data_IF_269005033551
#
_entry.id   IF_269005033551
#
_cell.length_a   1.000
_cell.length_b   1.000
_cell.length_c   1.000
_cell.angle_alpha   90.00
_cell.angle_beta   90.00
_cell.angle_gamma   90.00
#
_symmetry.space_group_name_H-M   'P 1'
#
loop_
_entity.id
_entity.type
_entity.pdbx_description
1 polymer ?
#
# COMPACT_ATOMS: atom_id res chain seq x y z
N UNK A 1 3.02 -28.19 -1.73
CA UNK A 1 2.51 -27.93 -0.38
C UNK A 1 3.42 -26.77 -0.69
N UNK A 2 4.46 -26.99 -0.07
CA UNK A 2 5.16 -25.42 1.09
C UNK A 2 5.11 -24.54 -0.38
N UNK A 3 5.38 -24.78 -1.63
CA UNK A 3 5.82 -23.83 -2.24
C UNK A 3 4.92 -22.95 -2.53
N UNK A 4 3.55 -23.52 -2.82
CA UNK A 4 2.33 -22.93 -2.69
C UNK A 4 1.91 -21.79 -1.59
N UNK A 5 2.28 -23.03 -0.34
CA UNK A 5 2.02 -21.48 1.24
C UNK A 5 2.85 -20.21 1.08
N UNK A 6 4.48 -20.66 0.39
CA UNK A 6 5.50 -19.47 0.33
C UNK A 6 4.76 -18.47 -0.74
N UNK A 7 4.04 -18.92 -1.73
CA UNK A 7 3.94 -17.64 -3.28
C UNK A 7 2.64 -17.25 -2.41
N UNK A 8 1.67 -17.45 -1.46
CA UNK A 8 0.37 -16.90 -0.81
C UNK A 8 1.03 -15.93 0.30
N UNK A 9 2.39 -16.44 0.61
CA UNK A 9 2.99 -15.38 1.82
C UNK A 9 3.39 -14.18 1.05
N UNK A 10 3.91 -14.24 -0.02
CA UNK A 10 4.65 -12.90 -1.14
C UNK A 10 3.78 -12.16 -1.58
N UNK A 11 2.50 -13.12 -2.00
CA UNK A 11 1.53 -12.27 -2.61
C UNK A 11 1.28 -11.20 -1.45
N UNK A 12 0.74 -11.68 -0.27
CA UNK A 12 0.14 -10.62 0.93
C UNK A 12 0.98 -9.49 1.52
N UNK A 13 2.32 -10.42 1.77
CA UNK A 13 4.01 -9.43 2.16
C UNK A 13 4.19 -8.00 0.93
N UNK A 14 3.80 -8.04 -0.37
CA UNK A 14 3.69 -6.93 -1.42
C UNK A 14 2.20 -5.74 -1.74
N UNK A 15 1.22 -6.94 -1.13
CA UNK A 15 -0.39 -6.12 -1.08
C UNK A 15 0.17 -5.19 0.06
N UNK A 16 0.28 -5.69 1.32
CA UNK A 16 0.88 -4.74 2.41
C UNK A 16 1.44 -3.35 2.62
N UNK A 17 2.94 -3.70 2.09
CA UNK A 17 3.76 -2.92 1.55
C UNK A 17 3.08 -1.65 0.38
N UNK A 18 3.10 -1.83 -0.41
CA UNK A 18 1.84 -1.55 -1.13
C UNK A 18 0.73 -0.46 -0.41
N UNK A 19 0.09 -1.21 -0.05
CA UNK A 19 -0.95 -0.18 0.84
C UNK A 19 -0.57 1.05 1.62
N UNK A 20 1.00 0.55 2.69
CA UNK A 20 0.72 1.32 3.69
C UNK A 20 1.58 2.32 3.19
N UNK A 21 2.49 2.23 1.60
CA UNK A 21 3.23 3.69 1.39
C UNK A 21 2.15 4.34 0.87
N UNK A 22 1.13 3.77 0.09
CA UNK A 22 -0.16 4.65 -0.69
C UNK A 22 -0.93 5.77 0.66
N UNK A 23 -1.02 4.78 1.35
CA UNK A 23 -1.93 5.41 2.66
C UNK A 23 -0.92 6.55 3.71
N UNK A 24 0.58 6.26 3.31
CA UNK A 24 1.52 7.35 3.97
C UNK A 24 1.67 8.71 3.46
N UNK A 25 1.12 8.99 2.19
CA UNK A 25 2.03 9.80 1.56
C UNK A 25 0.73 11.23 1.48
N UNK A 26 0.43 12.14 1.65
CA UNK A 26 -0.14 12.91 1.62
C UNK A 26 -1.12 13.78 0.71
N UNK A 27 -2.33 13.93 1.30
CA UNK A 27 -3.40 14.10 -0.02
C UNK A 27 -3.23 15.33 -1.80
N UNK A 28 -2.56 16.14 -1.52
CA UNK A 28 -2.30 17.06 -2.63
C UNK A 28 -1.79 16.93 -3.44
N UNK A 29 -2.09 15.77 -4.20
CA UNK A 29 -1.77 15.59 -5.85
C UNK A 29 -2.38 14.73 -6.17
N UNK A 30 -2.83 14.72 -7.86
CA UNK A 30 -3.59 14.18 -8.73
C UNK A 30 -3.17 12.34 -7.94
N UNK A 31 -4.45 11.44 -8.13
CA UNK A 31 -4.53 10.38 -7.52
C UNK A 31 -3.28 9.14 -8.21
N UNK A 32 -3.41 9.46 -9.21
CA UNK A 32 -2.71 8.65 -10.40
C UNK A 32 -1.06 9.33 -10.54
N UNK A 33 -0.56 10.27 -9.61
CA UNK A 33 0.71 11.06 -9.73
C UNK A 33 1.18 10.49 -8.52
N UNK A 34 0.16 10.62 -7.56
CA UNK A 34 0.53 9.85 -6.26
C UNK A 34 0.83 8.20 -6.55
N UNK A 35 0.19 7.75 -7.19
CA UNK A 35 0.46 6.07 -7.43
C UNK A 35 1.59 5.95 -7.64
N UNK A 36 2.04 6.54 -8.67
CA UNK A 36 3.79 6.61 -9.83
C UNK A 36 4.79 6.93 -8.79
N UNK A 37 4.67 7.92 -7.92
CA UNK A 37 5.45 8.37 -6.84
C UNK A 37 5.63 7.12 -5.90
N UNK A 38 4.93 6.43 -5.30
CA UNK A 38 4.21 5.69 -4.20
C UNK A 38 5.41 4.47 -5.23
N UNK A 39 4.98 4.08 -6.20
CA UNK A 39 5.70 3.04 -7.01
C UNK A 39 7.20 3.08 -6.75
N UNK A 40 7.74 4.30 -7.21
CA UNK A 40 8.86 4.86 -7.36
C UNK A 40 9.59 4.29 -6.29
N UNK A 41 9.20 4.62 -4.93
CA UNK A 41 9.67 4.46 -3.86
C UNK A 41 9.48 2.96 -3.06
N UNK A 42 8.75 2.09 -3.39
CA UNK A 42 8.68 0.85 -3.24
C UNK A 42 8.84 -0.32 -3.93
N UNK A 43 8.87 0.31 -5.33
CA UNK A 43 9.82 -1.16 -6.58
C UNK A 43 11.18 -1.14 -6.10
N UNK A 44 11.92 -0.27 -5.40
CA UNK A 44 13.59 -0.36 -5.09
C UNK A 44 13.36 -1.68 -4.04
N UNK A 45 12.77 -1.25 -3.26
CA UNK A 45 12.82 -1.94 -1.61
C UNK A 45 12.67 -3.68 -2.21
N UNK A 46 11.57 -3.51 -2.82
CA UNK A 46 11.21 -5.09 -3.37
C UNK A 46 11.76 -5.82 -4.48
N UNK A 47 12.33 -5.42 -5.68
CA UNK A 47 13.27 -5.70 -6.47
C UNK A 47 14.79 -6.07 -5.41
N UNK A 48 15.54 -5.40 -4.38
CA UNK A 48 16.37 -6.05 -3.68
C UNK A 48 16.39 -6.59 -2.96
N UNK A 49 14.80 -6.93 -2.36
CA UNK A 49 14.59 -7.89 -1.19
C UNK A 49 13.93 -9.34 -2.22
N UNK A 50 13.67 -9.49 -3.43
CA UNK A 50 13.85 -9.97 -4.09
C UNK A 50 15.46 -11.45 -4.60
N UNK A 51 15.83 -10.00 -5.07
CA UNK A 51 17.40 -10.81 -5.52
C UNK A 51 17.86 -11.34 -4.33
N UNK A 52 17.82 -10.76 -3.04
CA UNK A 52 18.68 -11.12 -2.02
C UNK A 52 17.81 -12.21 -1.47
N UNK A 53 16.84 -13.23 -1.86
CA UNK A 53 16.32 -14.35 -2.10
C UNK A 53 16.71 -15.26 -2.80
N UNK A 54 16.90 -14.84 -4.08
CA UNK A 54 17.48 -15.54 -5.13
C UNK A 54 18.98 -16.08 -4.99
N UNK A 55 19.77 -15.07 -4.38
CA UNK A 55 20.55 -15.18 -3.96
C UNK A 55 20.75 -16.49 -2.97
N UNK A 56 19.97 -15.91 -2.12
CA UNK A 56 19.70 -17.26 -0.88
C UNK A 56 19.61 -18.54 -1.28
N UNK A 57 18.32 -18.57 -2.73
CA UNK A 57 18.04 -20.36 -3.03
C UNK A 57 19.23 -20.58 -4.01
N UNK A 58 20.29 -19.59 -4.47
CA UNK A 58 21.29 -20.00 -5.23
C UNK A 58 22.09 -21.00 -4.43
N UNK A 59 22.40 -21.30 -3.60
CA UNK A 59 23.32 -21.79 -2.88
C UNK A 59 22.41 -23.72 -2.92
N UNK A 60 21.18 -23.56 -3.00
CA UNK A 60 20.40 -25.16 -3.12
C UNK A 60 20.99 -25.38 -4.62
N UNK A 61 21.26 -24.92 -5.41
CA UNK A 61 21.26 -25.18 -6.54
C UNK A 61 22.39 -26.24 -7.02
N UNK A 62 23.50 -26.12 -6.05
CA UNK A 62 25.08 -26.52 -5.63
C UNK A 62 25.20 -28.40 -5.39
N UNK A 63 23.29 -28.45 -5.20
CA UNK A 63 22.65 -30.16 -4.27
C UNK A 63 22.27 -30.32 -5.42
N UNK A 64 23.18 -31.69 -5.87
CA UNK A 64 22.86 -32.57 -6.71
C UNK A 64 21.95 -33.30 -6.60
N UNK A 65 20.42 -33.13 -5.89
CA UNK A 65 19.83 -34.24 -5.85
C UNK A 65 18.63 -33.18 -6.67
N UNK A 66 17.93 -34.44 -7.33
CA UNK A 66 16.48 -34.15 -8.14
C UNK A 66 15.38 -33.54 -7.55
N UNK A 67 15.05 -33.68 -6.31
CA UNK A 67 14.10 -32.71 -5.57
C UNK A 67 14.37 -31.66 -4.92
N UNK A 68 15.56 -31.10 -4.82
CA UNK A 68 16.14 -30.40 -4.36
C UNK A 68 16.31 -28.79 -5.58
N UNK A 69 17.16 -29.16 -6.87
CA UNK A 69 16.74 -28.98 -7.78
C UNK A 69 15.15 -28.05 -8.40
N UNK A 70 14.47 -29.17 -8.10
CA UNK A 70 12.79 -28.67 -8.27
C UNK A 70 12.39 -27.73 -7.59
N UNK A 71 12.84 -27.88 -6.46
CA UNK A 71 12.29 -26.67 -5.40
C UNK A 71 12.94 -25.64 -6.14
N UNK A 72 14.44 -25.21 -6.08
CA UNK A 72 14.90 -24.13 -6.60
C UNK A 72 14.14 -23.27 -7.72
N UNK A 73 14.14 -24.74 -8.80
CA UNK A 73 13.07 -24.14 -9.86
C UNK A 73 11.74 -23.38 -9.51
N UNK A 74 11.19 -23.79 -8.69
CA UNK A 74 9.34 -23.50 -8.08
C UNK A 74 9.66 -22.22 -7.24
N UNK A 75 10.60 -22.39 -6.46
CA UNK A 75 10.96 -21.21 -5.77
C UNK A 75 12.13 -19.50 -6.68
N UNK A 76 12.37 -19.76 -7.53
CA UNK A 76 12.72 -18.72 -8.74
C UNK A 76 11.95 -18.45 -8.70
N UNK A 77 10.54 -19.38 -9.74
CA UNK A 77 9.36 -19.11 -10.48
C UNK A 77 8.50 -18.17 -9.75
N UNK A 78 8.41 -18.72 -8.56
CA UNK A 78 7.20 -17.70 -7.71
C UNK A 78 7.46 -16.50 -7.02
N UNK A 79 9.26 -16.41 -7.50
CA UNK A 79 9.70 -14.72 -7.10
C UNK A 79 9.24 -14.30 -8.37
N UNK A 80 9.75 -14.52 -9.77
CA UNK A 80 10.05 -13.90 -10.36
C UNK A 80 8.54 -13.29 -11.08
N UNK A 81 7.16 -14.87 -11.35
CA UNK A 81 5.98 -14.06 -11.30
C UNK A 81 5.68 -13.31 -10.09
N UNK A 82 5.58 -13.27 -8.67
CA UNK A 82 5.29 -13.04 -7.47
C UNK A 82 5.25 -10.98 -8.24
N UNK A 83 6.79 -10.89 -8.14
CA UNK A 83 7.22 -9.58 -8.46
C UNK A 83 6.74 -8.70 -9.39
N UNK A 84 6.67 -9.85 -10.73
CA UNK A 84 6.16 -9.40 -11.82
C UNK A 84 4.64 -9.10 -11.97
N UNK A 85 3.49 -9.91 -11.42
CA UNK A 85 2.71 -9.75 -10.37
C UNK A 85 2.46 -8.80 -10.17
N UNK A 86 2.85 -8.64 -8.77
CA UNK A 86 2.87 -7.19 -7.79
C UNK A 86 3.28 -6.12 -8.28
N UNK A 87 4.38 -5.54 -9.52
CA UNK A 87 4.27 -4.41 -9.83
C UNK A 87 3.24 -4.15 -10.84
N UNK A 88 2.31 -4.88 -11.68
CA UNK A 88 1.27 -4.78 -12.36
C UNK A 88 0.24 -4.14 -11.66
N UNK A 89 -0.04 -5.54 -10.21
CA UNK A 89 -1.14 -5.22 -9.81
C UNK A 89 -1.15 -3.61 -9.02
N UNK A 90 0.10 -3.16 -8.22
CA UNK A 90 0.09 -1.80 -8.02
C UNK A 90 -0.83 -0.54 -8.53
N UNK A 91 -0.29 -0.12 -9.75
CA UNK A 91 -0.69 1.13 -10.95
C UNK A 91 -2.32 0.65 -11.48
N UNK A 92 -2.63 -0.51 -11.44
CA UNK A 92 -3.83 -0.84 -11.70
C UNK A 92 -4.93 -0.71 -9.84
N UNK A 93 -4.58 -1.47 -8.74
CA UNK A 93 -5.26 -1.30 -7.83
C UNK A 93 -4.97 0.33 -7.42
N UNK A 94 -3.83 0.96 -7.23
CA UNK A 94 -3.66 2.46 -6.90
C UNK A 94 -5.03 2.96 -7.45
N UNK A 95 -5.05 3.12 -9.12
CA UNK A 95 -5.85 3.58 -10.03
C UNK A 95 -7.27 3.65 -9.95
N UNK A 96 -8.43 2.80 -9.46
CA UNK A 96 -9.07 2.16 -8.72
C UNK A 96 -9.46 2.41 -7.51
N UNK A 97 -8.23 2.66 -6.41
CA UNK A 97 -8.68 2.68 -4.91
C UNK A 97 -8.69 4.55 -4.94
N UNK A 98 -7.58 5.13 -5.77
CA UNK A 98 -7.31 6.36 -5.61
C UNK A 98 -8.52 7.18 -5.82
N UNK A 99 -9.94 7.13 -6.56
CA UNK A 99 -11.05 7.99 -6.60
C UNK A 99 -12.28 7.48 -5.06
N UNK A 100 -12.13 6.09 -4.79
CA UNK A 100 -12.87 5.64 -3.86
C UNK A 100 -12.27 6.62 -2.44
N UNK A 101 -11.28 7.04 -2.32
CA UNK A 101 -10.38 6.84 -1.23
C UNK A 101 -11.23 8.90 -0.70
N UNK A 102 -10.51 9.23 -2.17
CA UNK A 102 -11.02 10.76 -2.02
C UNK A 102 -12.51 11.21 -1.71
N UNK A 103 -13.53 10.31 -2.59
CA UNK A 103 -15.20 10.05 -2.18
C UNK A 103 -15.24 9.76 -0.51
N UNK A 104 -14.72 8.82 0.06
CA UNK A 104 -14.68 8.87 1.54
C UNK A 104 -14.13 9.70 2.23
N UNK A 105 -12.96 10.36 1.82
CA UNK A 105 -12.46 11.29 2.97
C UNK A 105 -13.17 12.64 2.66
N UNK A 106 -14.25 12.56 1.69
CA UNK A 106 -15.21 13.87 1.35
C UNK A 106 -16.01 13.55 2.14
N UNK A 107 -16.93 12.20 2.54
CA UNK A 107 -18.34 12.04 3.56
C UNK A 107 -17.82 12.28 4.92
N UNK A 108 -16.58 12.13 5.21
CA UNK A 108 -15.64 11.56 6.60
C UNK A 108 -15.85 13.77 6.78
N UNK A 109 -15.08 13.93 5.98
CA UNK A 109 -14.90 15.64 6.01
C UNK A 109 -15.72 16.28 5.88
N UNK A 110 -16.72 16.10 5.09
CA UNK A 110 -17.82 17.11 5.40
C UNK A 110 -19.12 16.32 6.22
N UNK A 111 -18.73 15.49 7.13
CA UNK A 111 -19.81 15.34 8.33
C UNK A 111 -18.64 15.99 9.42
N UNK A 112 -17.07 16.13 9.43
CA UNK A 112 -16.56 16.93 10.45
C UNK A 112 -16.73 17.73 10.47
N UNK A 113 -16.87 18.77 9.26
CA UNK A 113 -17.46 19.70 8.97
C UNK A 113 -18.64 20.66 9.12
N UNK A 114 -19.78 19.66 8.91
CA UNK A 114 -21.02 19.86 9.50
C UNK A 114 -21.43 20.03 11.02
N UNK A 115 -20.17 19.31 11.89
CA UNK A 115 -20.06 18.70 13.61
C UNK A 115 -19.51 20.30 14.16
N UNK A 116 -18.52 20.74 13.08
CA UNK A 116 -17.81 21.91 14.09
C UNK A 116 -18.41 23.29 13.44
N UNK A 117 -19.63 23.27 12.82
CA UNK A 117 -20.25 24.58 12.47
C UNK A 117 -21.18 24.59 13.49
N UNK A 118 -21.82 23.56 13.92
CA UNK A 118 -22.65 23.25 14.91
C UNK A 118 -22.37 24.13 16.38
N UNK A 119 -21.01 23.85 16.64
CA UNK A 119 -20.42 24.51 17.75
C UNK A 119 -20.09 25.61 17.80
N UNK A 120 -19.79 26.15 16.41
CA UNK A 120 -18.73 27.56 16.65
C UNK A 120 -20.25 28.48 16.59
N UNK A 121 -21.33 28.58 16.17
CA UNK A 121 -23.07 29.08 15.94
C UNK A 121 -23.43 29.39 17.14
N UNK A 122 -23.13 28.20 18.42
CA UNK A 122 -23.89 28.93 20.01
C UNK A 122 -22.59 29.79 20.75
N UNK A 123 -21.50 29.78 20.05
CA UNK A 123 -20.16 30.67 21.37
C UNK A 123 -20.61 31.83 20.72
N UNK A 124 -21.04 32.52 19.56
CA UNK A 124 -21.14 34.00 19.54
C UNK A 124 -21.87 35.11 19.59
N UNK A 125 -23.03 34.33 19.55
CA UNK A 125 -24.45 35.58 19.83
C UNK A 125 -25.26 35.12 20.95
N UNK A 126 -24.79 35.18 21.98
CA UNK A 126 -25.49 35.69 23.20
C UNK A 126 -24.80 36.48 24.39
N UNK A 127 -24.99 37.71 23.70
CA UNK A 127 -25.20 39.18 24.97
C UNK A 127 -23.97 39.26 26.03
N UNK A 128 -23.34 40.60 24.90
CA UNK A 128 -22.42 41.55 25.71
C UNK A 128 -23.37 42.73 25.67
N UNK A 129 -24.50 42.63 26.83
CA UNK A 129 -25.35 44.13 27.03
C UNK A 129 -25.86 43.81 28.62
N UNK A 130 -24.52 43.82 29.34
CA UNK A 130 -24.86 43.99 31.10
C UNK A 130 -23.80 44.12 31.78
N UNK A 131 -22.96 45.29 31.46
CA UNK A 131 -21.92 46.35 32.15
C UNK A 131 -22.11 47.49 31.99
N UNK A 132 -23.47 48.22 32.49
CA UNK A 132 -23.63 49.41 32.67
C UNK A 132 -24.16 49.55 34.29
N UNK A 133 -23.70 50.25 34.95
CA UNK A 133 -24.32 50.80 36.15
C UNK A 133 -23.31 50.23 37.22
#
# INVERSE_FOLDING_TARGET
MITMIMAIGFSVEYCAHITYGFVSNSSNVTPVERSIEAMEKLACPIIYGSMSTIFGVTILAFINSYMILVFFKTIFLVIVIGVFHALILLPTILSITAPIIDQISQKLCGSVKSSKQNDTHISISTNSNNLRY
#
